data_IF_583490098844
#
_entry.id   IF_583490098844
#
_cell.length_a   1.000
_cell.length_b   1.000
_cell.length_c   1.000
_cell.angle_alpha   90.00
_cell.angle_beta   90.00
_cell.angle_gamma   90.00
#
_symmetry.space_group_name_H-M   'P 1'
#
loop_
_entity.id
_entity.type
_entity.pdbx_description
1 polymer ?
#
# COMPACT_ATOMS: atom_id res chain seq x y z
N UNK A 1 -39.76 10.22 12.46
CA UNK A 1 -39.52 9.41 13.39
C UNK A 1 -38.03 9.00 13.48
N UNK A 2 -38.05 9.48 15.29
CA UNK A 2 -36.84 9.21 15.24
C UNK A 2 -36.38 7.74 16.23
N UNK A 3 -34.96 7.83 16.61
CA UNK A 3 -34.73 6.21 17.68
C UNK A 3 -33.97 5.58 17.12
N UNK A 4 -34.01 4.33 17.40
CA UNK A 4 -32.61 3.44 17.10
C UNK A 4 -33.30 2.16 16.33
N UNK A 5 -31.98 1.77 15.25
CA UNK A 5 -33.43 0.25 14.28
C UNK A 5 -31.72 -0.54 14.89
N UNK A 6 -32.83 -1.99 15.35
CA UNK A 6 -31.58 -3.18 15.61
C UNK A 6 -32.32 -4.05 13.81
N UNK A 7 -31.30 -4.69 13.94
CA UNK A 7 -31.82 -5.84 12.96
C UNK A 7 -30.47 -7.20 13.47
N UNK A 8 -30.90 -8.28 13.61
CA UNK A 8 -30.33 -9.32 13.80
C UNK A 8 -30.54 -10.34 12.81
N UNK A 9 -29.84 -10.66 12.08
CA UNK A 9 -29.99 -12.29 11.49
C UNK A 9 -28.86 -13.50 11.58
N UNK A 10 -29.64 -14.45 12.24
CA UNK A 10 -29.23 -15.57 12.73
C UNK A 10 -28.19 -16.94 11.49
N UNK A 11 -28.48 -16.38 10.35
CA UNK A 11 -27.96 -17.36 8.96
C UNK A 11 -27.46 -15.80 8.17
N UNK A 12 -27.72 -16.54 6.76
CA UNK A 12 -27.08 -15.54 5.80
C UNK A 12 -28.44 -14.47 5.60
N UNK A 13 -27.49 -12.97 4.88
CA UNK A 13 -28.55 -12.01 4.60
C UNK A 13 -27.83 -12.26 3.47
N UNK A 14 -28.72 -11.56 2.13
CA UNK A 14 -28.22 -11.27 0.68
C UNK A 14 -28.87 -10.32 0.66
N UNK A 15 -28.48 -9.13 -0.31
CA UNK A 15 -28.95 -7.89 -1.18
C UNK A 15 -28.61 -7.44 -2.35
N UNK A 16 -29.54 -7.73 -3.35
CA UNK A 16 -29.47 -7.21 -4.83
C UNK A 16 -29.85 -6.42 -4.80
N UNK A 17 -29.41 -5.37 -5.42
CA UNK A 17 -29.77 -4.11 -6.54
C UNK A 17 -29.51 -4.00 -7.57
N UNK A 18 -30.05 -4.12 -8.51
CA UNK A 18 -30.39 -3.74 -9.95
C UNK A 18 -29.83 -2.57 -10.55
N UNK A 19 -30.45 -1.30 -9.65
CA UNK A 19 -30.17 0.17 -10.62
C UNK A 19 -28.60 0.42 -9.23
N UNK A 20 -28.92 1.45 -9.11
CA UNK A 20 -28.47 2.16 -8.11
C UNK A 20 -28.84 2.04 -6.75
N UNK A 21 -27.15 1.85 -5.83
CA UNK A 21 -27.72 2.13 -4.45
C UNK A 21 -26.94 2.85 -4.21
N UNK A 22 -27.71 3.97 -3.15
CA UNK A 22 -26.86 4.87 -2.20
C UNK A 22 -27.57 4.89 -0.38
N UNK A 23 -26.45 5.43 0.09
CA UNK A 23 -26.73 5.19 1.62
C UNK A 23 -25.57 6.54 2.17
N UNK A 24 -26.08 7.16 3.06
CA UNK A 24 -25.90 8.52 3.66
C UNK A 24 -26.22 8.43 5.42
N UNK A 25 -24.66 8.08 5.47
CA UNK A 25 -25.01 7.93 7.23
C UNK A 25 -24.10 9.57 7.86
N UNK A 26 -25.02 10.22 8.73
CA UNK A 26 -25.09 11.33 9.31
C UNK A 26 -23.95 11.94 10.19
N UNK A 27 -23.94 10.41 10.68
CA UNK A 27 -22.85 9.66 11.94
C UNK A 27 -21.82 9.14 11.31
N UNK A 28 -21.30 8.11 12.66
CA UNK A 28 -20.27 7.12 12.29
C UNK A 28 -20.88 5.95 11.56
N UNK A 29 -20.39 5.15 10.40
CA UNK A 29 -20.28 3.77 9.98
C UNK A 29 -19.37 3.22 10.77
N UNK A 30 -19.88 2.05 11.12
CA UNK A 30 -19.13 0.85 11.48
C UNK A 30 -18.92 -0.40 10.94
N UNK A 31 -18.32 -0.99 9.89
CA UNK A 31 -18.53 -2.82 9.12
C UNK A 31 -16.93 -3.39 10.12
N UNK A 32 -17.45 -4.43 10.34
CA UNK A 32 -16.89 -5.68 10.57
C UNK A 32 -16.85 -6.97 10.02
N UNK A 33 -16.39 -7.85 10.05
CA UNK A 33 -16.47 -9.16 10.10
C UNK A 33 -15.14 -10.26 10.30
N UNK A 34 -15.83 -10.89 10.96
CA UNK A 34 -14.75 -12.01 11.54
C UNK A 34 -13.93 -12.88 10.76
N UNK A 35 -14.29 -12.91 9.00
CA UNK A 35 -13.81 -13.98 8.51
C UNK A 35 -13.34 -12.70 7.17
N UNK A 36 -13.45 -12.85 5.82
CA UNK A 36 -12.64 -12.27 4.92
C UNK A 36 -14.26 -11.09 4.38
N UNK A 37 -13.53 -9.88 4.34
CA UNK A 37 -14.39 -8.29 3.39
C UNK A 37 -14.35 -8.34 1.96
N UNK A 38 -15.51 -8.58 1.22
CA UNK A 38 -14.57 -8.42 -0.23
C UNK A 38 -15.25 -6.93 -0.74
N UNK A 39 -14.67 -6.18 -1.27
CA UNK A 39 -15.12 -5.41 -1.93
C UNK A 39 -14.43 -5.24 -3.82
N UNK A 40 -15.25 -5.44 -4.54
CA UNK A 40 -15.10 -5.38 -5.86
C UNK A 40 -15.95 -4.83 -7.00
N UNK A 41 -15.28 -3.50 -7.84
CA UNK A 41 -15.76 -3.04 -8.43
C UNK A 41 -15.46 -3.13 -9.95
N UNK A 42 -16.18 -3.40 -11.23
CA UNK A 42 -15.64 -3.39 -12.57
C UNK A 42 -15.17 -2.13 -13.08
N UNK A 43 -15.25 -0.90 -12.40
CA UNK A 43 -14.72 0.32 -12.85
C UNK A 43 -13.94 1.08 -11.80
N UNK A 44 -14.48 1.92 -11.30
CA UNK A 44 -14.15 2.46 -9.98
C UNK A 44 -14.11 2.38 -8.93
N UNK A 45 -13.17 2.39 -7.60
CA UNK A 45 -13.61 2.61 -6.63
C UNK A 45 -12.62 4.25 -6.23
N UNK A 46 -13.32 5.15 -5.34
CA UNK A 46 -13.04 6.16 -4.97
C UNK A 46 -13.04 6.25 -3.33
N UNK A 47 -11.79 6.60 -2.62
CA UNK A 47 -12.14 6.26 -1.24
C UNK A 47 -12.00 7.79 -0.57
N UNK A 48 -12.50 8.76 -0.40
CA UNK A 48 -11.83 9.80 0.23
C UNK A 48 -12.20 10.20 1.92
N UNK A 49 -11.52 10.88 2.65
CA UNK A 49 -11.37 11.06 3.84
C UNK A 49 -10.21 12.27 4.50
N UNK A 50 -10.49 13.08 5.53
CA UNK A 50 -9.65 13.33 6.54
C UNK A 50 -8.01 12.47 6.29
N UNK A 51 -8.03 11.51 6.82
CA UNK A 51 -7.13 10.36 7.17
C UNK A 51 -7.71 9.42 6.76
N UNK A 52 -6.83 8.45 6.18
CA UNK A 52 -6.99 7.22 5.70
C UNK A 52 -5.77 6.33 6.13
N UNK A 53 -6.22 4.97 7.42
CA UNK A 53 -5.57 4.09 7.55
C UNK A 53 -5.90 2.41 7.23
N UNK A 54 -5.05 2.01 6.75
CA UNK A 54 -4.54 0.86 6.41
C UNK A 54 -3.77 -0.10 6.99
N UNK A 55 -4.15 -1.27 8.05
CA UNK A 55 -3.00 -1.99 8.11
C UNK A 55 -3.82 -3.33 8.59
N UNK A 56 -2.77 -4.59 8.36
CA UNK A 56 -2.58 -5.43 8.44
C UNK A 56 -1.82 -6.11 9.27
N UNK A 57 -1.59 -7.18 9.33
CA UNK A 57 -0.94 -7.80 10.21
C UNK A 57 0.18 -8.41 9.61
N UNK A 58 -0.12 -9.00 8.60
CA UNK A 58 1.35 -9.62 7.58
C UNK A 58 1.64 -9.42 6.50
N UNK A 59 0.50 -8.59 5.88
CA UNK A 59 0.27 -8.50 3.98
C UNK A 59 -0.39 -7.46 3.76
N UNK A 60 0.23 -6.22 3.20
CA UNK A 60 -0.32 -5.05 2.32
C UNK A 60 0.14 -5.43 0.85
N UNK A 61 -1.33 -5.55 -0.08
CA UNK A 61 -0.63 -5.59 -1.42
C UNK A 61 -1.45 -4.54 -2.09
N UNK A 62 -0.50 -3.78 -3.10
CA UNK A 62 -1.05 -3.40 -4.26
C UNK A 62 -0.61 -3.35 -5.41
N UNK A 63 -1.52 -3.70 -6.28
CA UNK A 63 -0.53 -4.33 -7.52
C UNK A 63 -1.92 -3.13 -8.56
N UNK A 64 -1.14 -2.71 -9.50
CA UNK A 64 -1.76 -1.84 -10.53
C UNK A 64 -0.91 -1.62 -11.77
N UNK A 65 -1.45 -1.09 -12.83
CA UNK A 65 -0.33 -1.36 -14.25
C UNK A 65 0.30 0.22 -13.94
N UNK A 66 -0.32 0.98 -12.59
CA UNK A 66 0.29 2.57 -12.52
C UNK A 66 0.10 2.53 -11.18
N UNK A 67 1.37 3.32 -10.49
CA UNK A 67 0.89 3.59 -8.84
C UNK A 67 1.21 4.78 -8.47
N UNK A 68 0.15 5.97 -8.27
CA UNK A 68 0.43 6.97 -8.10
C UNK A 68 0.78 7.59 -6.61
N UNK A 69 1.55 7.95 -6.12
CA UNK A 69 1.59 8.67 -4.41
C UNK A 69 2.10 9.95 -4.63
N UNK A 70 1.07 10.86 -4.31
CA UNK A 70 1.52 12.83 -4.20
C UNK A 70 1.20 12.94 -2.50
N UNK A 71 2.20 13.30 -2.38
CA UNK A 71 2.16 14.25 -0.80
C UNK A 71 2.72 15.87 -0.78
N UNK A 72 1.94 16.72 -0.31
CA UNK A 72 2.58 17.95 0.01
C UNK A 72 4.15 18.03 0.64
N UNK A 73 3.95 17.31 1.81
CA UNK A 73 5.25 17.61 2.52
C UNK A 73 5.80 16.03 2.46
N UNK A 74 5.73 15.21 2.74
CA UNK A 74 6.93 13.55 3.53
C UNK A 74 6.23 12.61 2.91
N UNK A 75 6.71 11.68 2.33
CA UNK A 75 6.75 10.32 1.93
C UNK A 75 8.02 9.13 3.51
N UNK A 76 6.82 8.59 3.72
CA UNK A 76 7.66 8.09 5.04
C UNK A 76 7.42 6.30 4.55
N UNK A 77 8.78 5.65 4.62
CA UNK A 77 8.65 4.42 4.19
C UNK A 77 9.81 3.61 5.11
N UNK A 78 9.01 3.09 5.73
CA UNK A 78 9.80 2.34 7.35
C UNK A 78 9.81 0.56 7.14
N UNK A 79 11.01 0.40 7.52
CA UNK A 79 10.95 -1.17 7.18
C UNK A 79 12.20 -1.65 8.48
N UNK A 80 11.90 -2.88 9.26
CA UNK A 80 12.77 -3.42 9.98
C UNK A 80 13.81 -3.97 9.51
N UNK A 81 13.86 -4.35 7.97
CA UNK A 81 14.91 -5.45 7.57
C UNK A 81 15.66 -4.92 6.49
N UNK A 82 14.73 -5.30 5.69
CA UNK A 82 14.85 -4.31 4.27
C UNK A 82 13.77 -3.33 2.92
N UNK A 83 13.98 -2.72 2.41
CA UNK A 83 13.21 -1.75 1.34
C UNK A 83 14.21 -1.97 0.09
N UNK A 84 13.46 -2.66 -0.64
CA UNK A 84 14.00 -2.71 -2.36
C UNK A 84 12.84 -1.85 -3.29
N UNK A 85 13.89 -1.17 -4.12
CA UNK A 85 12.93 -0.79 -5.27
C UNK A 85 13.92 -1.67 -6.86
N UNK A 86 12.26 -2.43 -7.86
CA UNK A 86 13.09 -2.81 -8.63
C UNK A 86 12.60 -2.54 -9.67
N UNK A 87 13.18 -2.54 -11.07
CA UNK A 87 12.97 -1.95 -12.23
C UNK A 87 13.64 -2.82 -13.18
N UNK A 88 13.48 -3.91 -13.57
CA UNK A 88 14.06 -5.45 -14.50
C UNK A 88 14.95 -5.74 -13.77
N UNK A 89 16.45 -5.78 -14.53
CA UNK A 89 17.51 -6.07 -13.49
C UNK A 89 18.10 -5.08 -12.75
N UNK A 90 17.64 -3.25 -12.53
CA UNK A 90 17.93 -2.59 -12.01
C UNK A 90 17.44 -2.69 -10.56
N UNK A 91 18.24 -2.38 -9.49
CA UNK A 91 17.66 -2.63 -8.01
C UNK A 91 18.56 -1.50 -7.33
N UNK A 92 17.47 -0.55 -6.22
CA UNK A 92 18.26 -0.24 -5.12
C UNK A 92 17.54 -0.62 -3.81
N UNK A 93 18.88 -1.28 -2.97
CA UNK A 93 18.11 -2.28 -1.60
C UNK A 93 18.94 -1.23 -0.56
N UNK A 94 18.15 -1.26 0.46
CA UNK A 94 18.43 -0.61 1.33
C UNK A 94 18.28 -1.06 3.04
N UNK A 95 19.34 -1.79 3.59
CA UNK A 95 19.43 -2.24 4.42
C UNK A 95 19.50 -1.54 5.82
N UNK A 96 19.55 -2.44 7.02
CA UNK A 96 19.69 -1.27 8.31
C UNK A 96 21.10 -0.60 8.62
N UNK A 97 22.56 -1.40 7.27
CA UNK A 97 23.27 -0.28 7.48
C UNK A 97 24.12 -0.70 6.40
N UNK A 98 23.28 -0.34 5.05
CA UNK A 98 23.75 -0.33 4.01
C UNK A 98 22.95 -0.18 2.93
N UNK A 99 23.50 0.54 1.70
CA UNK A 99 22.85 0.52 0.58
C UNK A 99 23.54 0.04 -0.65
N UNK A 100 22.65 -0.79 -1.18
CA UNK A 100 23.18 -1.38 -2.35
C UNK A 100 22.47 -1.07 -4.14
N UNK A 101 23.16 -0.79 -4.37
CA UNK A 101 22.74 -0.52 -6.25
C UNK A 101 22.99 -1.04 -7.23
N UNK A 102 22.44 -1.75 -7.59
CA UNK A 102 22.69 -2.79 -9.32
C UNK A 102 22.04 -1.86 -10.16
N UNK A 103 22.96 -1.75 -11.45
CA UNK A 103 22.37 -1.33 -12.59
C UNK A 103 23.84 -1.93 -13.44
N UNK A 104 23.18 -2.55 -14.78
CA UNK A 104 24.34 -2.30 -16.11
C UNK A 104 25.14 -3.75 -15.62
N UNK A 105 25.09 -4.12 -14.55
CA UNK A 105 26.24 -5.15 -14.31
C UNK A 105 27.23 -4.35 -13.47
N UNK A 106 26.81 -3.28 -12.79
CA UNK A 106 27.85 -2.77 -11.79
C UNK A 106 27.27 -2.34 -10.56
N UNK A 107 27.71 -2.59 -9.34
CA UNK A 107 27.15 -2.49 -8.39
C UNK A 107 28.03 -1.85 -6.84
N UNK A 108 27.66 -1.05 -7.15
CA UNK A 108 27.32 -0.03 -5.47
C UNK A 108 27.15 -0.31 -4.23
N UNK A 109 27.86 -0.28 -3.63
CA UNK A 109 27.68 -0.78 -1.80
C UNK A 109 28.54 0.73 -1.22
N UNK A 110 26.80 1.14 -0.52
CA UNK A 110 27.89 1.80 1.02
C UNK A 110 27.42 1.22 2.42
N UNK A 111 28.57 1.20 3.23
CA UNK A 111 28.59 0.75 4.69
C UNK A 111 29.01 1.40 5.10
N UNK A 112 29.06 0.59 6.38
CA UNK A 112 30.10 1.06 7.52
C UNK A 112 31.71 1.22 7.12
N UNK A 113 32.21 0.44 6.11
CA UNK A 113 33.43 0.57 5.41
C UNK A 113 33.46 1.30 4.12
N UNK A 114 32.88 1.95 4.09
CA UNK A 114 32.97 3.31 2.75
C UNK A 114 32.13 2.74 1.62
N UNK A 115 32.27 3.51 0.24
CA UNK A 115 31.93 3.30 -0.33
C UNK A 115 32.45 2.15 -1.54
N UNK A 116 32.18 1.13 -2.07
CA UNK A 116 32.68 0.27 -3.02
C UNK A 116 32.06 0.25 -4.59
N UNK A 117 32.76 0.07 -5.59
CA UNK A 117 32.15 -0.24 -7.16
C UNK A 117 32.51 -1.38 -7.53
N UNK A 118 31.80 -1.95 -7.80
CA UNK A 118 32.27 -3.49 -8.65
C UNK A 118 31.68 -4.16 -9.65
N UNK A 119 32.28 -3.95 -10.35
CA UNK A 119 31.92 -4.54 -11.94
C UNK A 119 31.99 -2.78 -12.82
N UNK A 120 32.42 -2.21 -12.78
CA UNK A 120 32.70 -1.13 -13.20
C UNK A 120 33.61 -0.25 -12.55
N UNK A 121 33.75 1.30 -13.00
CA UNK A 121 34.60 2.41 -12.34
C UNK A 121 33.68 3.64 -12.16
N UNK A 122 34.38 4.93 -11.34
CA UNK A 122 33.90 5.99 -10.78
C UNK A 122 34.42 6.84 -12.45
N UNK A 123 33.81 7.45 -12.95
CA UNK A 123 34.09 8.06 -14.05
C UNK A 123 33.88 9.75 -13.33
N UNK A 124 34.79 10.46 -13.83
CA UNK A 124 34.74 12.32 -13.81
C UNK A 124 34.89 12.72 -15.13
N UNK A 125 33.63 13.67 -15.48
CA UNK A 125 33.37 14.09 -16.74
C UNK A 125 33.79 15.96 -16.29
#
# INVERSE_FOLDING_TARGET
MGGDSHKKVKGSSEEVVEGDKQEYIGGELYIASESNSNIRTQKNLYLESDSLSLESKTLTHIQADSLGINTQTAIHANANSEATIQVGDTTITAKGDSVIIKAGGVEVVIDSNGLVVKGGEVKSE
#
